data_IF_021413145980
#
_entry.id   IF_021413145980
#
_cell.length_a   1.000
_cell.length_b   1.000
_cell.length_c   1.000
_cell.angle_alpha   90.00
_cell.angle_beta   90.00
_cell.angle_gamma   90.00
#
_symmetry.space_group_name_H-M   'P 1'
#
loop_
_entity.id
_entity.type
_entity.pdbx_description
1 polymer ?
#
# COMPACT_ATOMS: atom_id res chain seq x y z
N UNK A 1 25.54 17.35 -5.61
CA UNK A 1 26.67 16.59 -5.70
C UNK A 1 26.21 15.98 -7.41
N UNK A 2 27.20 15.55 -8.29
CA UNK A 2 27.24 15.75 -9.63
C UNK A 2 27.92 13.78 -9.19
N UNK A 3 26.83 12.93 -9.08
CA UNK A 3 27.12 11.83 -9.29
C UNK A 3 27.96 11.02 -10.48
N UNK A 4 27.80 11.85 -11.68
CA UNK A 4 28.26 11.51 -12.78
C UNK A 4 29.18 12.73 -13.68
N UNK A 5 29.78 13.63 -12.78
CA UNK A 5 30.59 14.42 -13.50
C UNK A 5 32.45 14.15 -14.47
N UNK A 6 32.23 12.96 -14.54
CA UNK A 6 33.12 12.28 -15.72
C UNK A 6 32.96 12.40 -16.65
N UNK A 7 31.89 13.52 -17.49
CA UNK A 7 31.05 13.55 -18.62
C UNK A 7 30.42 12.52 -19.44
N UNK A 8 30.29 11.30 -18.13
CA UNK A 8 29.38 9.82 -19.29
C UNK A 8 28.02 10.61 -19.62
N UNK A 9 27.55 11.27 -18.26
CA UNK A 9 26.14 11.98 -18.71
C UNK A 9 26.25 12.11 -20.13
N UNK A 10 26.33 12.57 -21.37
CA UNK A 10 25.92 12.79 -22.68
C UNK A 10 26.15 11.40 -22.86
N UNK A 11 26.68 10.52 -22.97
CA UNK A 11 26.77 9.16 -23.28
C UNK A 11 25.84 8.40 -22.85
N UNK A 12 25.14 8.48 -21.67
CA UNK A 12 24.05 7.63 -21.17
C UNK A 12 22.82 7.47 -21.34
N UNK A 13 21.90 6.60 -21.85
CA UNK A 13 20.91 6.77 -22.46
C UNK A 13 20.06 6.35 -21.34
N UNK A 14 20.23 6.37 -19.81
CA UNK A 14 19.39 6.03 -19.06
C UNK A 14 20.22 5.52 -17.40
N UNK A 15 19.96 6.96 -16.23
CA UNK A 15 20.78 6.41 -15.52
C UNK A 15 19.80 6.29 -14.21
N UNK A 16 20.38 5.71 -12.74
CA UNK A 16 19.79 5.94 -11.57
C UNK A 16 20.58 5.74 -11.02
N UNK A 17 20.19 6.17 -9.53
CA UNK A 17 21.15 5.68 -8.44
C UNK A 17 19.99 4.82 -7.16
N UNK A 18 21.04 3.93 -7.16
CA UNK A 18 20.68 2.83 -6.00
C UNK A 18 20.90 3.62 -4.64
N UNK A 19 20.04 3.86 -3.32
CA UNK A 19 21.17 4.09 -2.25
C UNK A 19 21.38 3.37 -1.48
N UNK A 20 21.41 2.01 -1.43
CA UNK A 20 21.97 0.89 -0.64
C UNK A 20 21.37 0.10 0.04
N UNK A 21 21.73 -0.18 1.23
CA UNK A 21 21.75 -1.17 2.21
C UNK A 21 20.26 -0.31 3.24
N UNK A 22 19.31 -1.21 3.41
CA UNK A 22 18.54 -0.52 4.37
C UNK A 22 17.46 0.00 3.43
N UNK A 23 17.75 0.66 2.16
CA UNK A 23 16.23 1.19 1.43
C UNK A 23 15.97 0.41 0.19
N UNK A 24 14.97 1.16 0.02
CA UNK A 24 13.96 0.43 -0.99
C UNK A 24 13.31 1.39 -1.90
N UNK A 25 14.46 2.33 -2.66
CA UNK A 25 14.18 3.06 -3.51
C UNK A 25 14.97 3.65 -4.66
N UNK A 26 14.96 4.11 -5.26
CA UNK A 26 16.27 4.41 -6.50
C UNK A 26 15.49 6.09 -6.74
N UNK A 27 16.52 6.71 -6.90
CA UNK A 27 16.61 8.26 -8.00
C UNK A 27 16.78 8.02 -9.22
N UNK A 28 15.89 8.26 -10.13
CA UNK A 28 15.86 8.43 -11.43
C UNK A 28 16.56 10.20 -11.60
N UNK A 29 17.37 9.79 -12.93
CA UNK A 29 18.52 10.86 -13.30
C UNK A 29 18.50 11.32 -14.65
N UNK A 30 18.87 10.67 -15.32
CA UNK A 30 18.57 11.09 -16.57
C UNK A 30 18.08 9.51 -17.48
N UNK A 31 17.47 10.08 -18.78
CA UNK A 31 17.28 9.04 -19.58
C UNK A 31 15.33 8.45 -19.15
N UNK A 32 14.79 9.24 -18.10
CA UNK A 32 13.23 8.81 -17.52
C UNK A 32 12.57 9.58 -18.08
N UNK A 33 11.56 9.22 -18.29
CA UNK A 33 10.69 10.16 -18.64
C UNK A 33 9.66 10.57 -17.45
N UNK A 34 9.57 11.19 -17.05
CA UNK A 34 9.01 12.23 -15.58
C UNK A 34 8.18 13.52 -16.00
N UNK A 35 6.60 12.78 -15.50
CA UNK A 35 5.40 13.61 -15.53
C UNK A 35 5.65 14.72 -14.83
N UNK A 36 5.03 15.85 -15.33
CA UNK A 36 5.06 17.34 -14.82
C UNK A 36 4.37 16.75 -13.12
N UNK A 37 4.89 16.85 -12.22
CA UNK A 37 4.50 16.84 -10.84
C UNK A 37 4.64 15.35 -10.14
N UNK A 38 5.52 14.74 -11.05
CA UNK A 38 6.23 13.59 -10.45
C UNK A 38 7.35 13.69 -10.01
N UNK A 39 7.59 12.60 -8.85
CA UNK A 39 8.83 12.42 -8.15
C UNK A 39 9.53 11.61 -9.10
N UNK A 40 11.13 12.42 -8.85
CA UNK A 40 12.10 11.57 -9.30
C UNK A 40 12.79 10.57 -8.40
N UNK A 41 12.13 10.27 -6.78
CA UNK A 41 12.48 8.96 -6.19
C UNK A 41 11.37 7.98 -6.59
N UNK A 42 11.36 6.76 -6.88
CA UNK A 42 10.48 5.58 -6.82
C UNK A 42 10.86 4.63 -5.69
N UNK A 43 10.09 4.11 -5.16
CA UNK A 43 10.06 2.87 -4.47
C UNK A 43 9.72 1.45 -4.93
N UNK A 44 10.37 0.53 -4.62
CA UNK A 44 10.37 -0.90 -4.82
C UNK A 44 10.20 -1.91 -3.60
N UNK A 45 9.01 -3.06 -3.50
CA UNK A 45 8.93 -3.62 -2.70
C UNK A 45 10.54 -4.11 -2.07
N UNK A 46 10.79 -4.66 -0.93
CA UNK A 46 12.14 -5.31 -0.37
C UNK A 46 11.68 -6.51 -0.63
N UNK A 47 12.81 -7.35 -1.52
CA UNK A 47 12.95 -8.72 -1.82
C UNK A 47 13.18 -9.83 -1.34
N UNK A 48 12.71 -11.25 -0.55
CA UNK A 48 13.04 -11.70 0.49
C UNK A 48 14.14 -12.83 -0.34
N UNK A 49 14.32 -12.76 -1.58
CA UNK A 49 15.08 -13.53 -2.51
C UNK A 49 16.13 -12.77 -2.10
N UNK A 50 17.96 -13.64 -2.34
CA UNK A 50 18.94 -13.01 -2.33
C UNK A 50 19.59 -12.07 -3.22
N UNK A 51 18.54 -11.20 -3.89
CA UNK A 51 19.23 -9.97 -4.72
C UNK A 51 17.88 -9.23 -5.24
N UNK A 52 18.42 -7.84 -5.83
CA UNK A 52 17.35 -7.69 -6.27
C UNK A 52 17.20 -7.69 -7.83
N UNK A 53 15.60 -8.00 -8.44
CA UNK A 53 15.96 -8.04 -10.09
C UNK A 53 15.83 -6.31 -10.46
N UNK A 54 16.39 -6.24 -11.51
CA UNK A 54 16.41 -4.96 -12.09
C UNK A 54 16.05 -5.21 -13.48
N UNK A 55 15.04 -4.90 -13.90
CA UNK A 55 14.15 -5.24 -15.43
C UNK A 55 14.09 -4.04 -16.43
N UNK A 56 15.04 -3.96 -17.25
CA UNK A 56 15.15 -2.88 -18.11
C UNK A 56 14.54 -3.39 -19.81
N UNK A 57 13.17 -2.48 -20.08
CA UNK A 57 13.00 -2.67 -21.53
C UNK A 57 12.92 -1.50 -21.83
N UNK A 58 13.41 -0.90 -22.86
CA UNK A 58 13.56 -0.37 -24.18
C UNK A 58 12.53 -0.53 -25.01
N UNK A 59 11.47 0.03 -25.50
CA UNK A 59 10.25 -0.48 -25.81
C UNK A 59 10.30 0.24 -27.66
N UNK A 60 9.45 -0.15 -28.41
CA UNK A 60 9.37 0.50 -30.25
C UNK A 60 9.10 1.93 -29.99
N UNK A 61 8.31 2.78 -29.24
CA UNK A 61 8.22 3.94 -28.20
C UNK A 61 8.19 3.69 -27.01
N UNK A 62 8.35 5.09 -26.49
CA UNK A 62 8.74 5.34 -25.15
C UNK A 62 7.51 4.92 -24.09
N UNK A 63 6.37 5.02 -24.56
CA UNK A 63 5.29 4.51 -23.56
C UNK A 63 5.16 3.06 -23.25
N UNK A 64 5.80 2.29 -24.43
CA UNK A 64 5.86 0.83 -24.03
C UNK A 64 7.12 0.72 -23.22
N UNK A 65 8.03 1.30 -22.86
CA UNK A 65 9.08 1.36 -22.39
C UNK A 65 9.38 1.38 -20.73
N UNK A 66 9.95 0.71 -19.93
CA UNK A 66 9.83 0.04 -18.49
C UNK A 66 10.97 -0.08 -17.90
N UNK A 67 11.22 0.18 -16.58
CA UNK A 67 12.15 0.29 -15.72
C UNK A 67 11.86 -0.26 -14.63
N UNK A 68 12.03 -1.68 -14.62
CA UNK A 68 11.44 -2.50 -12.93
C UNK A 68 12.12 -2.82 -11.98
N UNK A 69 11.79 -2.62 -10.81
CA UNK A 69 12.75 -3.25 -9.35
C UNK A 69 11.66 -4.16 -8.81
N UNK A 70 12.10 -5.47 -8.70
CA UNK A 70 11.24 -6.83 -8.07
C UNK A 70 10.30 -6.62 -8.97
N UNK A 71 10.18 -6.24 -9.86
CA UNK A 71 8.38 -6.24 -11.00
C UNK A 71 7.62 -4.77 -10.83
N UNK A 72 7.85 -4.00 -9.82
CA UNK A 72 7.32 -2.80 -9.27
C UNK A 72 8.08 -1.85 -10.60
N UNK A 73 7.23 -1.29 -11.27
CA UNK A 73 7.46 0.31 -11.91
C UNK A 73 8.11 1.41 -11.11
N UNK A 74 8.92 1.47 -11.84
CA UNK A 74 10.21 2.09 -11.20
C UNK A 74 10.16 3.78 -12.02
N UNK A 75 9.76 3.73 -13.35
CA UNK A 75 10.02 4.82 -14.26
C UNK A 75 9.74 4.27 -15.75
N UNK A 76 9.95 5.11 -16.35
CA UNK A 76 9.92 4.73 -18.16
C UNK A 76 11.17 5.08 -18.89
N UNK A 77 12.34 4.30 -19.09
CA UNK A 77 13.16 5.17 -20.33
C UNK A 77 12.64 6.15 -21.54
N UNK A 78 13.25 7.04 -21.43
CA UNK A 78 13.02 8.18 -22.72
C UNK A 78 13.27 7.47 -24.02
N UNK A 79 14.35 6.43 -23.99
CA UNK A 79 14.93 6.05 -25.09
C UNK A 79 14.71 4.37 -25.50
N UNK A 80 14.48 4.60 -26.76
CA UNK A 80 13.62 3.18 -27.88
C UNK A 80 14.81 2.81 -27.91
N UNK A 81 14.13 1.56 -29.00
CA UNK A 81 15.05 0.27 -29.82
C UNK A 81 15.86 0.86 -30.41
N UNK A 82 15.44 1.99 -31.38
CA UNK A 82 16.44 2.77 -32.59
C UNK A 82 17.12 3.15 -31.93
N UNK A 83 17.26 3.78 -30.86
CA UNK A 83 18.41 4.78 -30.20
C UNK A 83 19.85 4.06 -29.93
N UNK A 84 19.58 2.66 -29.82
CA UNK A 84 20.29 1.47 -29.97
C UNK A 84 21.52 1.10 -31.02
N UNK A 85 22.10 1.51 -31.56
CA UNK A 85 23.30 0.73 -33.25
C UNK A 85 23.26 -0.93 -32.68
N UNK A 86 22.67 -1.55 -33.58
CA UNK A 86 22.78 -3.26 -33.59
C UNK A 86 22.38 -3.63 -32.22
N UNK A 87 20.69 -2.71 -32.03
CA UNK A 87 20.48 -3.53 -30.81
C UNK A 87 20.92 -3.98 -29.37
N UNK A 88 22.04 -3.36 -29.31
CA UNK A 88 22.98 -3.81 -28.86
C UNK A 88 22.94 -2.42 -27.04
N UNK A 89 22.65 -2.65 -26.23
CA UNK A 89 22.75 -1.70 -24.71
C UNK A 89 24.22 -2.14 -24.17
N UNK A 90 24.96 -1.45 -23.43
CA UNK A 90 25.75 -1.70 -22.37
C UNK A 90 25.37 -1.47 -21.43
N UNK A 91 25.86 -2.06 -20.22
CA UNK A 91 25.27 -1.65 -18.75
C UNK A 91 26.67 -1.27 -17.81
N UNK A 92 26.58 -0.44 -17.58
CA UNK A 92 28.16 0.08 -16.28
C UNK A 92 27.18 0.26 -14.66
N UNK A 93 28.02 -0.48 -14.23
CA UNK A 93 27.93 0.06 -12.64
C UNK A 93 28.88 0.41 -12.08
N UNK A 94 28.47 2.07 -11.45
CA UNK A 94 29.51 2.63 -10.97
C UNK A 94 29.38 3.33 -9.28
N UNK A 95 30.18 2.77 -7.94
CA UNK A 95 30.54 2.60 -6.95
C UNK A 95 31.64 3.98 -6.35
N UNK A 96 31.40 4.27 -5.38
CA UNK A 96 32.17 5.05 -4.60
C UNK A 96 32.65 4.29 -3.69
N UNK A 97 34.22 3.62 -3.69
CA UNK A 97 35.30 3.34 -3.38
C UNK A 97 35.86 3.89 -2.03
N UNK A 98 35.23 4.62 -1.91
CA UNK A 98 36.07 5.66 -0.16
C UNK A 98 36.11 4.90 0.68
N UNK A 99 35.17 3.72 1.00
CA UNK A 99 35.17 3.35 2.45
C UNK A 99 35.70 1.95 2.63
N UNK A 100 35.83 1.19 1.72
CA UNK A 100 35.95 -0.19 1.57
C UNK A 100 34.84 -0.83 2.22
N UNK A 101 34.59 -1.81 1.64
CA UNK A 101 33.49 -3.40 2.32
C UNK A 101 31.91 -2.81 1.23
N UNK A 102 32.71 -3.12 0.23
CA UNK A 102 31.31 -2.99 -0.63
C UNK A 102 30.60 -4.57 -1.39
N UNK A 103 29.65 -4.50 -0.45
CA UNK A 103 29.24 -5.88 -1.61
C UNK A 103 27.80 -6.09 -2.66
N UNK A 104 28.74 -5.50 -3.53
CA UNK A 104 27.56 -5.68 -4.94
C UNK A 104 28.20 -6.83 -5.58
N UNK A 105 27.43 -7.94 -5.75
CA UNK A 105 27.94 -8.77 -6.49
C UNK A 105 26.28 -8.83 -7.90
N UNK A 106 26.77 -8.87 -8.86
CA UNK A 106 26.10 -9.46 -10.03
C UNK A 106 26.00 -10.80 -10.03
N UNK A 107 24.80 -11.25 -10.36
CA UNK A 107 24.56 -12.69 -10.35
C UNK A 107 24.77 -13.19 -11.41
N UNK A 108 25.63 -13.93 -11.63
CA UNK A 108 26.38 -15.23 -12.80
C UNK A 108 25.24 -15.47 -13.73
N UNK A 109 23.99 -15.09 -13.39
CA UNK A 109 22.77 -15.84 -14.29
C UNK A 109 22.43 -14.27 -14.85
N UNK A 110 22.43 -14.08 -15.56
CA UNK A 110 21.83 -12.97 -16.25
C UNK A 110 20.14 -13.65 -17.00
N UNK A 111 19.92 -12.33 -17.60
CA UNK A 111 18.25 -12.73 -18.26
C UNK A 111 17.00 -13.40 -17.46
N UNK A 112 16.89 -12.77 -16.13
CA UNK A 112 16.02 -13.42 -15.05
C UNK A 112 14.63 -13.79 -15.90
N UNK A 113 14.07 -14.65 -15.22
CA UNK A 113 12.30 -14.51 -15.61
C UNK A 113 12.09 -13.04 -15.32
N UNK A 114 11.59 -12.53 -16.05
CA UNK A 114 10.83 -10.96 -16.30
C UNK A 114 9.37 -11.32 -16.89
N UNK A 115 8.36 -9.87 -16.28
CA UNK A 115 6.90 -10.38 -16.58
C UNK A 115 6.83 -9.24 -17.40
N UNK A 116 6.31 -9.44 -18.81
CA UNK A 116 5.80 -9.02 -20.30
C UNK A 116 4.91 -8.44 -20.23
N UNK A 117 3.61 -9.13 -19.56
CA UNK A 117 2.25 -8.83 -19.81
C UNK A 117 1.41 -9.20 -18.26
N UNK A 118 0.53 -8.39 -17.67
CA UNK A 118 0.00 -7.27 -18.09
C UNK A 118 1.48 -5.91 -17.40
N UNK A 119 1.34 -5.05 -18.47
CA UNK A 119 1.87 -4.26 -18.73
C UNK A 119 1.08 -2.76 -17.38
N UNK A 120 0.41 -2.57 -17.14
CA UNK A 120 -0.34 -2.02 -16.63
C UNK A 120 -0.28 -2.81 -15.08
N UNK A 121 0.26 -1.70 -14.15
CA UNK A 121 0.15 -1.90 -12.83
C UNK A 121 -1.11 -2.44 -12.18
N UNK A 122 -2.01 -1.22 -12.78
CA UNK A 122 -3.47 -1.73 -11.88
C UNK A 122 -4.11 -3.42 -12.49
N UNK A 123 -4.03 -3.72 -13.75
CA UNK A 123 -4.09 -5.23 -13.88
C UNK A 123 -3.88 -5.97 -13.00
N UNK A 124 -2.91 -5.87 -11.73
CA UNK A 124 -2.28 -7.14 -10.81
C UNK A 124 -3.33 -6.48 -9.58
N UNK A 125 -4.49 -6.74 -9.90
CA UNK A 125 -5.87 -6.48 -8.97
C UNK A 125 -6.82 -7.90 -8.82
N UNK A 126 -7.03 -8.38 -7.99
CA UNK A 126 -7.99 -9.10 -7.25
C UNK A 126 -9.28 -9.07 -6.21
N UNK A 127 -10.48 -9.37 -7.43
CA UNK A 127 -11.40 -8.82 -5.79
C UNK A 127 -11.61 -10.83 -5.13
N UNK A 128 -11.09 -10.62 -3.60
CA UNK A 128 -10.99 -12.22 -3.54
C UNK A 128 -12.28 -12.97 -3.07
N UNK A 129 -12.99 -11.95 -3.38
CA UNK A 129 -15.17 -12.83 -2.99
C UNK A 129 -15.51 -13.02 -4.33
N UNK A 130 -14.67 -12.57 -5.51
CA UNK A 130 -15.37 -13.10 -6.75
C UNK A 130 -13.90 -13.77 -7.45
N UNK A 131 -12.74 -14.43 -6.85
CA UNK A 131 -11.69 -14.73 -7.28
C UNK A 131 -11.70 -15.28 -9.24
N UNK A 132 -11.13 -15.01 -9.88
CA UNK A 132 -11.25 -15.53 -10.78
C UNK A 132 -9.54 -15.53 -11.37
N UNK A 133 -9.19 -16.82 -12.58
CA UNK A 133 -7.69 -17.23 -12.91
C UNK A 133 -7.09 -15.76 -13.61
N UNK A 134 -6.17 -15.76 -13.20
CA UNK A 134 -4.79 -14.62 -13.14
C UNK A 134 -3.80 -14.97 -13.86
N UNK A 135 -3.68 -14.37 -15.29
CA UNK A 135 -2.86 -14.60 -16.04
C UNK A 135 -1.60 -13.79 -16.13
N UNK A 136 -0.32 -14.12 -16.50
CA UNK A 136 0.50 -13.17 -16.84
C UNK A 136 1.31 -13.69 -17.88
N UNK A 137 2.18 -13.19 -18.75
CA UNK A 137 3.59 -13.48 -19.53
C UNK A 137 4.30 -13.24 -19.22
N UNK A 138 4.94 -14.45 -19.38
CA UNK A 138 6.73 -14.28 -18.57
C UNK A 138 7.38 -14.85 -19.90
N UNK A 139 8.72 -14.23 -19.10
CA UNK A 139 10.02 -14.45 -20.79
C UNK A 139 11.17 -15.07 -19.63
N UNK A 140 12.62 -15.79 -20.35
CA UNK A 140 13.76 -16.16 -19.84
C UNK A 140 13.38 -16.97 -18.76
N UNK A 141 12.00 -17.57 -19.04
CA UNK A 141 12.00 -19.27 -18.30
C UNK A 141 12.66 -19.94 -19.24
N UNK A 142 13.26 -21.18 -18.82
CA UNK A 142 13.78 -22.20 -18.84
C UNK A 142 12.98 -23.03 -19.98
N UNK A 143 13.64 -23.63 -21.38
CA UNK A 143 12.88 -24.22 -22.11
C UNK A 143 12.22 -25.81 -21.60
N UNK A 144 12.05 -26.13 -20.29
CA UNK A 144 11.49 -27.05 -19.53
C UNK A 144 9.84 -26.45 -18.71
N UNK A 145 9.90 -25.05 -18.89
CA UNK A 145 9.12 -24.71 -18.03
C UNK A 145 9.50 -25.17 -16.52
N UNK A 146 10.27 -25.53 -16.15
CA UNK A 146 10.36 -25.30 -14.62
C UNK A 146 10.48 -24.70 -13.63
N UNK A 147 9.45 -24.45 -13.29
CA UNK A 147 9.19 -22.98 -12.31
C UNK A 147 8.78 -23.10 -10.85
N UNK A 148 9.30 -22.77 -9.74
CA UNK A 148 7.89 -22.79 -8.27
C UNK A 148 7.83 -21.19 -8.29
N UNK A 149 6.56 -21.36 -8.17
CA UNK A 149 5.67 -20.13 -7.39
C UNK A 149 5.20 -20.06 -5.92
N UNK A 150 5.60 -19.18 -5.59
CA UNK A 150 5.77 -18.81 -4.14
C UNK A 150 4.66 -17.63 -3.83
N UNK A 151 3.91 -17.75 -2.21
CA UNK A 151 3.25 -16.73 -1.63
C UNK A 151 4.39 -15.78 -0.82
N UNK A 152 3.99 -14.99 -0.31
CA UNK A 152 4.66 -13.72 0.69
C UNK A 152 4.91 -14.57 1.91
N UNK A 153 4.45 -15.42 2.15
CA UNK A 153 4.73 -16.05 3.37
C UNK A 153 5.50 -17.47 3.08
N UNK A 154 6.15 -17.46 1.82
CA UNK A 154 7.44 -18.43 1.35
C UNK A 154 6.88 -19.80 1.03
N UNK A 155 5.53 -19.76 1.13
CA UNK A 155 4.77 -21.40 0.66
C UNK A 155 4.52 -21.46 -0.52
N UNK A 156 5.27 -23.02 -1.33
CA UNK A 156 4.84 -22.99 -2.21
C UNK A 156 3.79 -23.34 -3.09
N UNK A 157 3.19 -22.76 -4.32
CA UNK A 157 1.91 -22.88 -4.62
C UNK A 157 1.87 -24.42 -5.31
N UNK A 158 0.89 -25.35 -5.41
CA UNK A 158 0.47 -26.43 -5.83
C UNK A 158 0.73 -26.27 -7.34
N UNK A 159 1.49 -26.64 -7.89
CA UNK A 159 1.16 -26.85 -9.70
C UNK A 159 0.20 -27.62 -10.18
N UNK A 160 -0.69 -27.21 -11.40
CA UNK A 160 -2.17 -27.66 -11.85
C UNK A 160 -2.87 -27.50 -10.84
N UNK A 161 -2.91 -27.09 -9.39
CA UNK A 161 -4.07 -26.64 -8.28
C UNK A 161 -3.97 -25.05 -8.15
N UNK A 162 -2.79 -24.80 -7.65
CA UNK A 162 -2.98 -23.23 -7.67
C UNK A 162 -2.18 -22.69 -8.98
N UNK A 163 -1.45 -22.99 -10.22
CA UNK A 163 -1.24 -22.76 -10.54
C UNK A 163 -0.71 -23.57 -12.30
N UNK A 164 -0.40 -22.50 -13.22
CA UNK A 164 -0.47 -23.82 -14.39
C UNK A 164 0.82 -22.70 -15.10
N UNK A 165 1.28 -23.35 -15.51
CA UNK A 165 2.79 -22.53 -17.06
C UNK A 165 2.52 -23.52 -18.19
N UNK A 166 2.46 -22.42 -18.93
CA UNK A 166 2.48 -23.45 -20.57
C UNK A 166 3.15 -22.18 -21.22
N UNK A 167 3.61 -22.22 -22.83
CA UNK A 167 4.04 -21.29 -23.42
C UNK A 167 4.26 -19.89 -23.45
N UNK A 168 4.93 -19.86 -22.14
CA UNK A 168 5.33 -18.23 -21.78
C UNK A 168 3.80 -17.84 -21.09
N UNK A 169 3.04 -18.81 -20.49
CA UNK A 169 2.16 -17.76 -19.95
C UNK A 169 1.68 -18.48 -18.57
N UNK A 170 1.73 -17.88 -17.24
CA UNK A 170 1.70 -18.55 -15.96
C UNK A 170 0.12 -18.24 -15.58
N UNK A 171 -0.68 -19.11 -15.02
CA UNK A 171 -2.29 -18.88 -14.40
C UNK A 171 -1.95 -18.98 -13.20
N UNK A 172 -2.51 -18.14 -12.67
CA UNK A 172 -2.78 -18.22 -10.82
C UNK A 172 -4.04 -18.31 -10.99
N UNK A 173 -4.38 -19.28 -10.78
CA UNK A 173 -6.18 -20.31 -9.87
C UNK A 173 -6.76 -19.47 -9.27
N UNK A 174 -7.92 -19.45 -9.76
CA UNK A 174 -8.84 -18.56 -8.66
C UNK A 174 -8.96 -19.08 -7.63
N UNK A 175 -9.13 -20.93 -7.33
CA UNK A 175 -8.95 -21.53 -6.53
C UNK A 175 -7.92 -21.30 -5.18
N UNK A 176 -6.61 -21.08 -5.65
CA UNK A 176 -5.80 -20.16 -4.66
C UNK A 176 -6.28 -19.18 -4.05
N UNK A 177 -6.58 -17.81 -4.67
CA UNK A 177 -7.28 -16.68 -4.25
C UNK A 177 -8.81 -16.83 -3.45
N UNK A 178 -9.02 -17.62 -4.12
CA UNK A 178 -10.56 -18.39 -2.79
C UNK A 178 -10.05 -18.81 -1.53
N UNK A 179 -8.87 -18.83 -1.30
CA UNK A 179 -8.39 -19.61 0.04
C UNK A 179 -7.45 -18.85 0.91
N UNK A 180 -7.28 -17.61 0.35
CA UNK A 180 -6.28 -16.32 0.79
C UNK A 180 -7.15 -15.64 2.18
N UNK A 181 -6.94 -15.88 2.97
CA UNK A 181 -7.61 -14.45 4.29
C UNK A 181 -7.39 -13.34 3.88
N UNK A 182 -8.33 -12.62 3.82
CA UNK A 182 -8.23 -11.69 3.52
C UNK A 182 -7.32 -10.28 3.90
N UNK A 183 -6.69 -9.94 2.52
CA UNK A 183 -5.37 -8.97 2.89
C UNK A 183 -5.48 -8.40 1.93
N UNK A 184 -5.10 -6.55 1.88
CA UNK A 184 -4.69 -5.68 1.35
C UNK A 184 -3.68 -5.93 -0.44
N UNK A 185 -3.32 -6.35 0.19
CA UNK A 185 -1.82 -7.05 -0.45
C UNK A 185 -1.32 -8.14 -1.14
N UNK A 186 -0.62 -8.69 -1.37
CA UNK A 186 0.50 -9.99 -1.19
C UNK A 186 1.36 -9.80 -2.76
N UNK A 187 2.56 -10.49 -2.13
CA UNK A 187 3.88 -10.71 -3.07
C UNK A 187 3.68 -12.00 -3.77
N UNK A 188 3.56 -12.38 -5.20
CA UNK A 188 4.07 -14.14 -6.04
C UNK A 188 5.51 -13.93 -6.27
N UNK A 189 6.01 -14.61 -5.90
CA UNK A 189 7.20 -14.77 -6.84
C UNK A 189 7.39 -16.24 -7.11
N UNK A 190 8.49 -16.40 -8.77
CA UNK A 190 8.09 -17.29 -9.59
C UNK A 190 9.66 -17.20 -9.65
N UNK A 191 9.72 -18.74 -9.93
CA UNK A 191 11.35 -18.89 -9.62
C UNK A 191 11.91 -19.81 -10.57
N UNK A 192 13.19 -19.50 -11.37
CA UNK A 192 13.32 -20.96 -12.45
C UNK A 192 14.24 -22.06 -11.68
N UNK A 193 13.93 -23.34 -11.99
CA UNK A 193 14.77 -24.49 -10.86
C UNK A 193 15.65 -24.40 -11.72
N UNK A 194 15.85 -24.12 -12.90
CA UNK A 194 16.99 -24.62 -13.92
C UNK A 194 18.48 -23.30 -14.06
N UNK A 195 18.12 -22.76 -14.50
CA UNK A 195 18.71 -21.43 -14.97
C UNK A 195 18.71 -20.58 -13.51
N UNK A 196 18.13 -20.66 -12.14
CA UNK A 196 17.82 -20.06 -10.88
C UNK A 196 18.32 -18.69 -10.61
N UNK A 197 17.29 -18.07 -11.77
CA UNK A 197 16.70 -16.98 -11.66
C UNK A 197 15.14 -17.09 -11.38
N UNK A 198 14.60 -15.39 -11.09
CA UNK A 198 13.66 -15.54 -10.72
C UNK A 198 13.13 -13.65 -10.69
N UNK A 199 11.78 -13.83 -10.49
CA UNK A 199 11.26 -12.47 -10.50
C UNK A 199 9.61 -12.91 -9.55
N UNK A 200 9.52 -11.60 -8.78
CA UNK A 200 8.16 -11.50 -8.05
C UNK A 200 6.94 -9.97 -8.96
N UNK A 201 6.05 -10.25 -7.91
CA UNK A 201 5.49 -9.14 -8.73
C UNK A 201 4.04 -8.91 -7.37
N UNK A 202 4.19 -7.50 -7.42
CA UNK A 202 2.65 -7.58 -5.93
C UNK A 202 1.21 -7.88 -6.63
N UNK A 203 0.33 -7.57 -5.41
CA UNK A 203 -0.95 -7.86 -5.94
C UNK A 203 -1.64 -7.41 -4.62
N UNK A 204 -2.45 -6.20 -5.45
CA UNK A 204 -3.72 -5.67 -4.93
C UNK A 204 -4.68 -6.58 -4.77
N UNK A 205 -5.47 -6.25 -3.54
CA UNK A 205 -6.83 -7.18 -2.80
C UNK A 205 -7.52 -6.18 -2.09
N UNK A 206 -9.41 -6.64 -2.84
CA UNK A 206 -10.35 -5.87 -2.59
C UNK A 206 -11.15 -7.48 -2.04
N UNK A 207 -12.21 -7.12 -1.95
CA UNK A 207 -13.44 -7.76 -1.89
C UNK A 207 -14.68 -6.80 -1.77
N UNK A 208 -15.43 -7.29 -2.91
CA UNK A 208 -16.69 -7.25 -2.69
C UNK A 208 -17.68 -7.47 -1.94
N UNK A 209 -17.25 -8.39 -0.14
CA UNK A 209 -18.04 -8.57 0.37
C UNK A 209 -17.96 -7.58 1.47
N UNK A 210 -17.16 -6.63 1.53
CA UNK A 210 -16.94 -5.39 2.32
C UNK A 210 -18.49 -5.04 2.74
N UNK A 211 -18.68 -4.59 3.90
CA UNK A 211 -19.73 -4.16 5.04
C UNK A 211 -19.17 -2.46 4.93
N UNK A 212 -20.49 -1.83 5.12
CA UNK A 212 -20.05 -0.87 6.63
C UNK A 212 -19.20 -0.72 7.60
N UNK A 213 -18.30 0.69 7.66
CA UNK A 213 -17.34 0.59 8.34
C UNK A 213 -18.37 0.78 10.15
N UNK A 214 -17.29 0.13 11.17
CA UNK A 214 -17.73 0.35 12.69
C UNK A 214 -16.61 1.56 12.99
N UNK A 215 -16.88 2.45 13.53
CA UNK A 215 -15.75 3.04 14.67
C UNK A 215 -16.12 2.65 15.84
N UNK A 216 -15.28 2.92 16.70
CA UNK A 216 -14.70 3.02 18.51
C UNK A 216 -14.15 4.30 18.91
N UNK A 217 -14.43 4.84 19.99
CA UNK A 217 -13.68 5.63 20.64
C UNK A 217 -12.81 4.73 21.70
N UNK A 218 -11.35 5.58 21.92
CA UNK A 218 -10.65 5.20 23.02
C UNK A 218 -10.06 6.97 23.31
N UNK A 219 -9.69 6.79 24.75
CA UNK A 219 -9.12 8.13 25.24
C UNK A 219 -7.70 7.63 25.47
N UNK A 220 -6.20 8.34 25.49
CA UNK A 220 -5.09 8.22 24.91
C UNK A 220 -4.58 8.29 26.78
N UNK A 221 -3.64 7.62 27.56
CA UNK A 221 -3.39 7.47 29.09
C UNK A 221 -4.71 7.35 29.99
N UNK A 222 -5.71 6.30 29.14
CA UNK A 222 -6.75 5.97 29.85
C UNK A 222 -7.53 5.08 28.72
N UNK A 223 -6.63 3.96 28.27
CA UNK A 223 -7.40 3.09 27.16
C UNK A 223 -8.28 2.00 27.95
N UNK A 224 -9.16 2.06 27.34
CA UNK A 224 -10.50 1.14 27.45
C UNK A 224 -10.43 -0.07 26.33
N UNK A 225 -11.50 -1.26 26.79
CA UNK A 225 -11.65 -1.99 25.70
C UNK A 225 -12.55 -1.10 24.86
N UNK A 226 -12.00 -1.58 23.44
CA UNK A 226 -13.38 -0.77 21.81
C UNK A 226 -14.12 -1.76 21.74
N UNK A 227 -15.25 -1.38 21.85
CA UNK A 227 -16.54 -1.75 21.73
C UNK A 227 -17.39 -1.56 20.48
N UNK A 228 -17.97 -1.82 19.35
CA UNK A 228 -18.33 -2.34 17.80
C UNK A 228 -20.00 -2.73 18.16
N UNK A 229 -20.42 -2.29 17.42
CA UNK A 229 -22.12 -2.86 17.24
C UNK A 229 -21.48 -3.27 15.99
N UNK A 230 -22.23 -4.86 15.63
CA UNK A 230 -22.12 -5.29 14.22
C UNK A 230 -23.17 -5.62 13.97
N UNK A 231 -24.29 -4.76 13.42
CA UNK A 231 -25.86 -5.23 12.95
C UNK A 231 -25.89 -6.42 12.39
N UNK A 232 -26.78 -7.48 12.88
CA UNK A 232 -26.78 -8.65 11.53
C UNK A 232 -25.94 -9.72 11.57
N UNK A 233 -24.95 -9.36 12.61
CA UNK A 233 -23.89 -10.09 12.54
C UNK A 233 -24.17 -11.41 13.66
N UNK A 234 -24.25 -12.56 13.37
CA UNK A 234 -24.50 -13.81 14.70
C UNK A 234 -23.47 -14.28 14.89
N UNK A 235 -22.11 -14.08 14.00
CA UNK A 235 -20.58 -14.70 14.98
C UNK A 235 -19.65 -13.45 14.11
N UNK A 236 -18.46 -13.73 14.87
CA UNK A 236 -17.42 -13.62 14.38
C UNK A 236 -16.24 -14.36 14.37
N UNK A 237 -15.82 -14.74 13.12
CA UNK A 237 -14.85 -16.53 12.70
C UNK A 237 -13.70 -15.78 13.15
N UNK A 238 -13.33 -14.26 13.06
CA UNK A 238 -11.36 -13.98 13.32
C UNK A 238 -11.39 -12.84 13.70
N UNK A 239 -10.36 -11.90 13.61
CA UNK A 239 -10.70 -10.71 13.74
C UNK A 239 -8.68 -10.31 13.25
N UNK A 240 -9.04 -9.64 11.81
CA UNK A 240 -7.25 -9.36 11.62
C UNK A 240 -7.05 -7.89 11.73
N UNK A 241 -5.37 -7.39 11.75
CA UNK A 241 -5.30 -5.75 12.11
C UNK A 241 -4.92 -5.47 11.05
N UNK A 242 -4.36 -4.39 11.20
CA UNK A 242 -3.91 -3.71 10.02
C UNK A 242 -3.23 -4.25 8.77
N UNK A 243 -2.37 -5.13 9.65
CA UNK A 243 -1.34 -6.16 8.74
C UNK A 243 -1.81 -6.84 8.11
N UNK A 244 -3.07 -7.39 8.59
CA UNK A 244 -3.63 -8.54 8.29
C UNK A 244 -3.46 -10.10 8.68
N UNK A 245 -2.69 -9.77 9.72
CA UNK A 245 -2.30 -10.92 11.07
C UNK A 245 -3.44 -11.20 11.66
N UNK A 246 -3.97 -12.40 11.82
CA UNK A 246 -4.97 -12.89 13.16
C UNK A 246 -4.69 -12.48 14.70
N UNK A 247 -5.48 -11.69 15.22
CA UNK A 247 -5.73 -11.53 16.80
C UNK A 247 -5.63 -12.72 17.25
N UNK A 248 -4.83 -12.79 18.42
CA UNK A 248 -5.35 -14.08 19.47
C UNK A 248 -6.51 -13.82 19.62
N UNK A 249 -7.61 -15.08 20.01
CA UNK A 249 -8.96 -15.18 20.12
C UNK A 249 -9.08 -14.70 21.80
N UNK A 250 -8.26 -14.55 22.35
CA UNK A 250 -8.15 -14.39 23.88
C UNK A 250 -8.06 -12.83 24.02
N UNK A 251 -8.43 -12.29 22.71
CA UNK A 251 -7.45 -10.51 22.88
C UNK A 251 -9.29 -9.82 22.20
N UNK A 252 -10.14 -10.48 21.88
CA UNK A 252 -11.28 -10.17 21.90
C UNK A 252 -12.65 -10.58 22.14
N UNK A 253 -13.63 -10.48 21.87
CA UNK A 253 -15.31 -11.17 22.56
C UNK A 253 -16.45 -11.10 21.26
N UNK A 254 -16.87 -11.32 21.18
CA UNK A 254 -18.00 -11.17 20.46
C UNK A 254 -19.30 -12.11 21.17
N UNK A 255 -20.31 -11.12 21.23
CA UNK A 255 -21.83 -11.74 21.72
C UNK A 255 -22.64 -10.60 21.53
N UNK A 256 -24.00 -10.93 21.29
CA UNK A 256 -24.97 -10.31 20.84
C UNK A 256 -25.00 -9.59 20.24
N UNK A 257 -24.40 -9.17 18.56
CA UNK A 257 -24.27 -8.52 17.54
C UNK A 257 -23.03 -7.15 18.10
N UNK A 258 -21.83 -7.77 19.44
CA UNK A 258 -20.73 -7.01 19.92
C UNK A 258 -19.97 -7.23 20.22
N UNK A 259 -18.95 -6.94 19.17
CA UNK A 259 -17.95 -7.10 19.35
C UNK A 259 -16.52 -5.81 20.30
N UNK A 260 -16.08 -6.80 20.88
CA UNK A 260 -15.36 -5.99 22.26
C UNK A 260 -13.77 -6.38 21.96
N UNK A 261 -12.95 -5.33 21.66
CA UNK A 261 -11.80 -5.41 21.26
C UNK A 261 -11.12 -5.00 22.59
N UNK A 262 -9.70 -6.26 23.08
CA UNK A 262 -9.22 -5.83 24.42
C UNK A 262 -8.43 -4.43 23.97
N UNK A 263 -8.25 -3.85 25.50
CA UNK A 263 -7.54 -2.48 25.17
C UNK A 263 -5.64 -2.87 24.69
N UNK A 264 -5.46 -3.68 25.11
CA UNK A 264 -3.92 -4.86 24.98
C UNK A 264 -3.62 -4.54 24.01
N UNK A 265 -4.23 -4.81 22.52
CA UNK A 265 -3.80 -4.58 21.47
C UNK A 265 -3.88 -3.17 20.25
N UNK A 266 -4.01 -2.23 21.27
CA UNK A 266 -4.55 -0.86 21.16
C UNK A 266 -3.29 -0.39 21.60
N UNK A 267 -2.75 0.91 20.56
CA UNK A 267 -1.83 1.64 20.52
C UNK A 267 -1.70 2.85 21.89
N UNK A 268 -1.53 3.33 22.67
CA UNK A 268 -1.92 4.37 23.64
C UNK A 268 -0.72 5.75 23.23
N UNK A 269 -1.83 5.91 22.03
CA UNK A 269 -1.24 7.47 21.41
C UNK A 269 -2.21 7.99 20.58
N UNK A 270 -2.65 9.09 20.17
CA UNK A 270 -3.54 9.08 19.08
C UNK A 270 -3.15 8.77 17.64
N UNK A 271 -4.42 8.75 17.58
CA UNK A 271 -4.60 7.90 15.63
C UNK A 271 -5.75 6.92 15.75
N UNK A 272 -5.33 6.16 14.58
CA UNK A 272 -6.44 5.71 14.22
C UNK A 272 -5.72 4.08 14.16
N UNK A 273 -6.24 2.96 14.93
CA UNK A 273 -6.37 1.48 14.82
C UNK A 273 -7.23 0.90 13.47
N UNK A 274 -6.93 0.22 13.07
CA UNK A 274 -8.01 -0.72 12.14
C UNK A 274 -7.82 -1.84 12.36
N UNK A 275 -8.49 -2.69 11.98
CA UNK A 275 -9.18 -3.69 12.29
C UNK A 275 -10.10 -4.37 11.28
N UNK A 276 -10.24 -6.00 11.06
CA UNK A 276 -10.84 -6.48 9.95
C UNK A 276 -11.51 -7.30 10.64
N UNK A 277 -12.70 -7.65 10.89
CA UNK A 277 -13.45 -8.46 11.41
C UNK A 277 -14.09 -9.55 10.61
N UNK A 278 -13.94 -10.75 10.02
CA UNK A 278 -14.86 -11.62 9.52
C UNK A 278 -15.75 -12.35 10.38
N UNK A 279 -16.65 -12.25 9.29
CA UNK A 279 -17.77 -13.56 9.55
C UNK A 279 -18.61 -13.89 8.39
N UNK A 280 -18.31 -15.29 7.99
CA UNK A 280 -18.37 -16.23 7.27
C UNK A 280 -17.42 -15.93 6.04
N UNK A 281 -18.05 -15.15 4.60
CA UNK A 281 -17.52 -14.74 3.86
C UNK A 281 -17.70 -12.98 4.22
N UNK A 282 -18.26 -12.00 4.56
CA UNK A 282 -18.42 -10.74 4.93
C UNK A 282 -17.20 -10.37 5.48
N UNK A 283 -16.91 -9.28 5.25
CA UNK A 283 -15.88 -7.93 5.92
C UNK A 283 -16.19 -6.93 6.40
N UNK A 284 -16.11 -7.12 7.97
CA UNK A 284 -16.49 -5.50 8.64
C UNK A 284 -15.24 -4.89 8.73
N UNK A 285 -14.93 -3.61 8.21
CA UNK A 285 -13.74 -2.58 8.46
C UNK A 285 -14.46 -2.25 10.02
N UNK A 286 -13.34 -2.44 10.97
CA UNK A 286 -13.61 -1.76 12.12
C UNK A 286 -12.35 -0.42 12.48
N UNK A 287 -12.60 0.43 13.16
CA UNK A 287 -11.57 2.33 13.29
C UNK A 287 -11.74 1.94 15.01
N UNK A 288 -10.55 1.84 15.90
CA UNK A 288 -10.53 2.50 16.89
C UNK A 288 -9.69 3.79 16.43
N UNK A 289 -10.32 5.07 16.93
CA UNK A 289 -9.71 6.04 16.91
C UNK A 289 -9.73 6.45 18.64
N UNK A 290 -8.31 6.64 18.76
CA UNK A 290 -7.28 7.01 19.91
C UNK A 290 -7.24 8.95 20.04
N UNK A 291 -7.70 8.97 21.13
CA UNK A 291 -7.14 11.08 21.30
C UNK A 291 -7.29 10.88 22.59
N UNK A 292 -6.76 12.65 23.18
CA UNK A 292 -6.52 12.61 24.54
C UNK A 292 -8.21 13.45 24.71
N UNK A 293 -9.46 12.50 24.41
CA UNK A 293 -10.55 12.65 24.71
C UNK A 293 -11.29 13.19 25.87
N UNK A 294 -11.82 14.52 25.90
CA UNK A 294 -12.16 15.22 27.28
C UNK A 294 -13.41 15.68 27.27
N UNK A 295 -14.71 14.98 27.92
CA UNK A 295 -15.76 15.68 27.68
C UNK A 295 -16.45 15.39 26.72
N UNK A 296 -16.64 14.00 25.98
CA UNK A 296 -16.46 14.03 24.45
C UNK A 296 -16.04 14.57 23.10
N UNK A 297 -15.16 15.11 23.42
CA UNK A 297 -14.49 15.61 22.17
C UNK A 297 -13.05 15.52 22.29
N UNK A 298 -12.27 16.19 21.66
CA UNK A 298 -10.26 17.02 21.80
C UNK A 298 -10.59 18.06 20.85
N UNK A 299 -9.69 19.08 21.65
CA UNK A 299 -9.80 20.65 21.05
C UNK A 299 -8.56 20.40 20.56
N UNK A 300 -9.04 20.59 18.67
CA UNK A 300 -7.42 20.14 17.89
C UNK A 300 -6.16 21.68 17.74
N UNK A 301 -7.20 22.69 17.66
CA UNK A 301 -6.96 23.86 17.04
C UNK A 301 -7.10 24.75 17.74
N UNK A 302 -6.81 26.02 17.62
CA UNK A 302 -7.44 27.68 18.09
C UNK A 302 -7.24 27.74 19.92
N UNK A 303 -7.45 29.37 19.87
CA UNK A 303 -7.33 29.77 21.03
C UNK A 303 -8.95 30.20 22.11
N UNK A 304 -9.51 29.50 21.39
CA UNK A 304 -11.13 29.16 21.96
C UNK A 304 -11.56 27.82 23.21
N UNK A 305 -12.78 27.43 23.75
CA UNK A 305 -13.01 26.81 24.86
C UNK A 305 -13.64 26.03 23.77
N UNK A 306 -14.17 24.75 24.47
CA UNK A 306 -15.45 23.59 23.97
C UNK A 306 -15.83 23.39 25.38
N UNK A 307 -17.03 23.66 25.46
CA UNK A 307 -17.20 22.95 26.96
C UNK A 307 -18.92 21.88 26.39
N UNK A 308 -18.66 21.01 27.46
CA UNK A 308 -19.89 19.53 26.54
C UNK A 308 -20.82 19.70 28.19
N UNK A 309 -21.93 20.07 28.34
CA UNK A 309 -23.22 19.62 29.27
C UNK A 309 -24.40 18.87 28.47
N UNK A 310 -24.55 17.91 29.25
CA UNK A 310 -26.00 16.93 29.03
C UNK A 310 -25.83 16.71 27.39
N UNK A 311 -24.74 16.32 26.97
CA UNK A 311 -24.69 16.26 25.59
C UNK A 311 -24.69 17.31 24.17
N UNK A 312 -24.56 18.39 25.01
CA UNK A 312 -25.07 19.71 24.18
C UNK A 312 -23.48 20.79 24.18
N UNK A 313 -22.43 20.66 23.41
CA UNK A 313 -21.39 21.42 22.93
C UNK A 313 -21.91 22.77 22.51
N UNK A 314 -20.88 23.64 23.46
CA UNK A 314 -20.91 24.63 23.32
C UNK A 314 -19.19 25.33 22.81
N UNK A 315 -19.16 26.23 22.05
CA UNK A 315 -17.91 26.64 21.50
C UNK A 315 -18.00 28.08 21.47
N UNK A 316 -16.98 28.81 22.14
CA UNK A 316 -16.67 29.74 22.20
C UNK A 316 -15.59 30.41 21.73
N UNK A 317 -14.84 31.46 20.87
CA UNK A 317 -13.87 31.96 20.55
C UNK A 317 -13.54 31.08 19.02
N UNK A 318 -12.30 31.15 18.72
CA UNK A 318 -11.92 30.17 17.63
C UNK A 318 -11.12 29.00 17.99
N UNK A 319 -11.74 28.32 17.89
CA UNK A 319 -11.52 26.41 18.53
C UNK A 319 -11.63 25.40 17.63
N UNK A 320 -11.48 24.40 16.88
CA UNK A 320 -11.26 23.30 16.29
C UNK A 320 -11.10 22.35 16.90
N UNK A 321 -12.37 21.54 16.76
CA UNK A 321 -12.71 20.31 17.79
C UNK A 321 -13.11 18.77 17.19
N UNK A 322 -12.60 18.15 17.97
CA UNK A 322 -12.90 16.78 17.10
C UNK A 322 -14.05 16.16 18.33
N UNK A 323 -15.12 15.55 17.74
CA UNK A 323 -16.06 15.37 18.71
C UNK A 323 -16.14 13.76 18.76
N UNK A 324 -16.32 12.78 19.82
CA UNK A 324 -16.13 11.30 19.57
C UNK A 324 -17.89 10.37 19.62
N UNK A 325 -18.08 10.85 18.59
CA UNK A 325 -19.25 10.50 17.37
C UNK A 325 -18.76 10.10 16.04
N UNK A 326 -19.41 9.37 15.72
CA UNK A 326 -19.64 8.79 14.50
C UNK A 326 -20.78 9.44 13.82
N UNK A 327 -21.03 9.95 12.79
CA UNK A 327 -22.34 10.60 12.07
C UNK A 327 -21.73 10.21 10.65
N UNK A 328 -23.38 9.59 10.43
CA UNK A 328 -24.16 9.17 9.08
C UNK A 328 -24.50 10.31 8.13
N UNK A 329 -24.46 11.11 7.56
CA UNK A 329 -24.25 11.63 6.55
C UNK A 329 -25.49 11.29 5.68
N UNK A 330 -25.71 10.33 5.33
CA UNK A 330 -26.29 9.36 4.24
C UNK A 330 -27.95 9.75 5.36
N UNK A 331 -28.06 9.23 6.81
CA UNK A 331 -29.20 9.35 7.64
C UNK A 331 -29.50 10.98 8.21
N UNK A 332 -28.77 11.79 7.77
CA UNK A 332 -28.34 13.64 7.86
C UNK A 332 -27.48 13.59 9.13
N UNK A 333 -27.57 14.93 9.25
CA UNK A 333 -27.09 15.43 10.69
C UNK A 333 -27.49 16.60 10.50
N UNK A 334 -27.97 17.13 11.90
CA UNK A 334 -27.90 18.30 12.48
C UNK A 334 -27.15 18.73 13.21
N UNK A 335 -26.80 20.32 12.91
CA UNK A 335 -25.97 20.84 13.78
C UNK A 335 -26.72 21.92 14.51
N UNK A 336 -26.39 22.38 15.34
CA UNK A 336 -27.28 24.02 15.61
C UNK A 336 -25.91 24.47 16.41
N UNK A 337 -25.43 25.87 14.90
CA UNK A 337 -24.95 26.74 15.37
C UNK A 337 -24.96 27.61 16.23
N UNK A 338 -25.14 27.96 17.20
CA UNK A 338 -25.89 29.55 17.57
C UNK A 338 -25.15 30.47 17.76
N UNK A 339 -25.10 31.30 16.97
CA UNK A 339 -23.84 32.80 16.96
C UNK A 339 -24.53 33.84 18.32
N UNK A 340 -23.88 33.58 19.35
CA UNK A 340 -24.36 34.67 20.31
C UNK A 340 -23.71 35.97 19.87
N UNK A 341 -22.42 35.79 19.13
CA UNK A 341 -22.18 37.40 19.05
C UNK A 341 -21.38 37.09 17.23
N UNK A 342 -21.90 37.92 16.03
CA UNK A 342 -20.98 38.23 14.95
C UNK A 342 -20.36 39.27 15.24
N UNK A 343 -19.02 39.44 15.61
CA UNK A 343 -18.31 40.72 15.59
C UNK A 343 -18.02 40.64 14.03
N UNK A 344 -19.20 41.57 13.70
CA UNK A 344 -19.66 42.25 12.26
C UNK A 344 -20.11 41.40 11.13
N UNK A 345 -21.09 41.84 10.60
CA UNK A 345 -21.47 40.96 9.30
C UNK A 345 -21.11 41.50 8.23
N UNK A 346 -20.32 41.38 7.39
CA UNK A 346 -19.49 41.88 6.39
C UNK A 346 -20.94 42.10 5.08
N UNK A 347 -21.58 43.62 5.06
CA UNK A 347 -22.52 43.95 4.36
C UNK A 347 -21.94 44.87 3.25
N UNK A 348 -21.51 44.28 2.32
CA UNK A 348 -20.83 45.33 1.32
C UNK A 348 -19.65 45.70 1.52
N UNK A 349 -18.45 44.85 1.77
CA UNK A 349 -17.15 44.91 1.78
C UNK A 349 -16.67 46.34 2.45
N UNK A 350 -17.35 46.99 3.08
CA UNK A 350 -16.45 48.37 4.08
C UNK A 350 -17.01 47.80 5.47
N UNK A 351 -15.88 47.85 5.83
CA UNK A 351 -15.58 47.90 7.66
C UNK A 351 -16.09 49.18 8.14
N UNK A 352 -17.30 49.13 9.20
CA UNK A 352 -17.66 49.85 9.97
C UNK A 352 -17.06 49.04 11.63
N UNK A 353 -16.25 49.71 12.22
CA UNK A 353 -16.24 49.05 13.67
C UNK A 353 -17.34 49.69 14.36
N UNK A 354 -18.47 47.85 14.78
CA UNK A 354 -19.54 48.94 16.08
C UNK A 354 -19.09 48.82 17.20
N UNK A 355 -19.06 50.27 17.54
CA UNK A 355 -18.72 50.79 19.15
C UNK A 355 -19.70 50.28 20.10
#
# INVERSE_FOLDING_TARGET
>A
MDYFSDNTRESSQLQALFFGEGRSDIQKFSGFTIGSGESTNASYPKSEMKGIVVEIYFGKTAEESYFRINGQNCGSPSAVQSDFSDGVAYVGWFFNDTKGGFNFKVNSNVNAVAVTAPVDDKAYAMDLAKAADFEISLINVNAEGDITVKDAAGNTLVKDTDYTYSNGKLVIKASYFGRIDFTKSSVISVWDNVNKTGTQFSMAYSSSNMKDTSVAFVTVGALTDAVFTLDGVSEVSMVLDKDSNEIDASLYTFKDGTLTIKKDVLTDKAGVTEFMVVSGSALYPCYVYADAFENGGVKTEGDGSVSNKDGTFTFEGDAVYTIMQSVDFAAGAAFLVDFTSIPGYYNNGNGKTAG
#
